data_IF_585359994419
#
_entry.id   IF_585359994419
#
_cell.length_a   1.000
_cell.length_b   1.000
_cell.length_c   1.000
_cell.angle_alpha   90.00
_cell.angle_beta   90.00
_cell.angle_gamma   90.00
#
_symmetry.space_group_name_H-M   'P 1'
#
loop_
_entity.id
_entity.type
_entity.pdbx_description
1 polymer ?
#
# COMPACT_ATOMS: atom_id res chain seq x y z
N UNK A 1 -25.80 -5.43 -2.86
CA UNK A 1 -25.02 -5.70 -3.76
C UNK A 1 -24.43 -6.59 -3.18
N UNK A 2 -24.17 -8.03 -3.69
CA UNK A 2 -23.69 -9.18 -3.16
C UNK A 2 -22.00 -9.04 -2.21
N UNK A 3 -22.28 -9.55 -1.36
CA UNK A 3 -20.68 -9.08 -0.40
C UNK A 3 -19.51 -9.67 -1.39
N UNK A 4 -19.21 -10.49 -2.20
CA UNK A 4 -18.16 -11.02 -2.89
C UNK A 4 -17.67 -9.91 -4.18
N UNK A 5 -18.79 -9.10 -4.69
CA UNK A 5 -18.25 -7.94 -5.55
C UNK A 5 -17.59 -6.56 -4.54
N UNK A 6 -17.84 -6.89 -3.40
CA UNK A 6 -16.95 -5.38 -2.73
C UNK A 6 -15.57 -5.76 -2.40
N UNK A 7 -15.76 -7.72 -2.12
CA UNK A 7 -14.46 -8.16 -1.64
C UNK A 7 -13.75 -7.47 -2.98
N UNK A 8 -14.19 -8.18 -4.03
CA UNK A 8 -12.85 -8.29 -5.48
C UNK A 8 -12.82 -7.18 -5.75
N UNK A 9 -13.57 -6.12 -5.52
CA UNK A 9 -13.52 -4.33 -5.49
C UNK A 9 -12.13 -3.96 -4.61
N UNK A 10 -11.89 -4.65 -3.67
CA UNK A 10 -10.97 -3.81 -2.33
C UNK A 10 -9.55 -5.11 -2.50
N UNK A 11 -9.76 -6.03 -3.79
CA UNK A 11 -8.40 -7.02 -3.43
C UNK A 11 -7.93 -6.24 -5.08
N UNK A 12 -8.77 -5.75 -5.96
CA UNK A 12 -8.56 -5.14 -7.15
C UNK A 12 -7.49 -3.44 -6.90
N UNK A 13 -8.34 -2.67 -5.92
CA UNK A 13 -7.80 -1.49 -5.70
C UNK A 13 -6.55 -1.53 -4.75
N UNK A 14 -6.32 -2.60 -3.90
CA UNK A 14 -5.06 -3.13 -2.91
C UNK A 14 -3.86 -3.42 -3.95
N UNK A 15 -4.37 -4.18 -5.23
CA UNK A 15 -3.62 -4.52 -6.41
C UNK A 15 -3.00 -3.39 -7.15
N UNK A 16 -3.89 -2.65 -7.57
CA UNK A 16 -3.44 -1.64 -8.25
C UNK A 16 -2.88 0.03 -7.42
N UNK A 17 -2.65 -0.24 -5.71
CA UNK A 17 -2.00 0.44 -4.96
C UNK A 17 -0.64 -0.12 -4.79
N UNK A 18 -0.85 -1.32 -4.73
CA UNK A 18 0.52 -2.09 -4.35
C UNK A 18 1.65 -1.47 -6.16
N UNK A 19 1.08 -1.41 -7.13
CA UNK A 19 1.59 -1.61 -8.63
C UNK A 19 2.07 0.03 -8.19
N UNK A 20 1.47 0.63 -7.88
CA UNK A 20 1.64 2.32 -7.67
C UNK A 20 2.89 2.40 -6.79
N UNK A 21 2.92 1.81 -5.76
CA UNK A 21 3.84 2.12 -5.21
C UNK A 21 4.86 1.59 -4.81
N UNK A 22 5.20 0.37 -6.02
CA UNK A 22 6.53 -0.81 -6.48
C UNK A 22 7.24 0.47 -7.50
N UNK A 23 6.32 1.58 -8.22
CA UNK A 23 6.67 1.86 -9.29
C UNK A 23 7.16 2.99 -8.86
N UNK A 24 6.92 4.13 -8.12
CA UNK A 24 6.86 4.94 -7.14
C UNK A 24 9.08 4.39 -6.14
N UNK A 25 8.77 3.60 -5.58
CA UNK A 25 9.70 3.12 -5.16
C UNK A 25 11.07 2.93 -5.98
N UNK A 26 10.92 1.65 -7.54
CA UNK A 26 11.47 2.19 -8.13
C UNK A 26 11.90 3.56 -8.89
N UNK A 27 11.20 4.25 -8.76
CA UNK A 27 11.55 5.35 -9.53
C UNK A 27 12.53 6.33 -8.46
N UNK A 28 12.32 6.51 -7.01
CA UNK A 28 13.03 6.89 -6.37
C UNK A 28 14.33 5.85 -6.49
N UNK A 29 14.66 4.67 -6.55
CA UNK A 29 15.88 3.70 -6.43
C UNK A 29 17.14 3.44 -7.88
N UNK A 30 15.88 4.34 -8.76
CA UNK A 30 16.60 3.85 -9.86
C UNK A 30 18.27 4.85 -10.29
N UNK A 31 17.94 5.96 -9.36
CA UNK A 31 19.07 6.42 -9.65
C UNK A 31 20.27 6.77 -9.09
N UNK A 32 19.61 6.14 -7.72
CA UNK A 32 21.06 5.38 -7.08
C UNK A 32 21.72 4.37 -7.23
N UNK A 33 21.18 3.36 -8.56
CA UNK A 33 21.67 2.62 -9.22
C UNK A 33 22.75 2.91 -10.38
N UNK A 34 22.00 4.03 -11.08
CA UNK A 34 22.67 4.53 -12.14
C UNK A 34 24.41 5.67 -11.42
N UNK A 35 24.23 5.17 -10.41
CA UNK A 35 25.48 6.17 -9.76
C UNK A 35 25.56 7.97 -10.03
N UNK A 36 23.98 8.09 -10.29
CA UNK A 36 23.80 9.66 -10.71
C UNK A 36 23.78 10.91 -9.34
N UNK A 37 23.76 10.03 -8.13
CA UNK A 37 23.97 10.91 -6.99
C UNK A 37 25.29 10.97 -6.68
N UNK A 38 26.08 12.06 -6.82
CA UNK A 38 27.47 12.68 -6.24
C UNK A 38 27.24 12.80 -4.25
N UNK A 39 26.20 12.70 -3.82
CA UNK A 39 26.19 12.66 -3.00
C UNK A 39 25.64 11.89 -1.77
N UNK A 40 25.70 10.98 -0.59
CA UNK A 40 25.79 10.28 -0.01
C UNK A 40 24.37 10.36 0.87
N UNK A 41 24.06 11.95 1.15
CA UNK A 41 22.73 11.82 2.05
C UNK A 41 21.60 12.05 0.86
N UNK A 42 21.67 12.17 -0.06
CA UNK A 42 20.56 12.22 -1.17
C UNK A 42 20.11 10.87 -0.90
N UNK A 43 20.96 9.68 -1.06
CA UNK A 43 20.98 8.66 -1.53
C UNK A 43 20.36 8.00 -0.03
N UNK A 44 20.69 8.27 1.23
CA UNK A 44 20.03 7.57 2.45
C UNK A 44 18.09 8.65 2.73
N UNK A 45 18.04 9.61 2.64
CA UNK A 45 16.81 10.20 2.23
C UNK A 45 16.10 9.69 1.13
N UNK A 46 16.51 9.32 0.03
CA UNK A 46 15.46 8.40 -1.18
C UNK A 46 15.16 7.36 -0.24
N UNK A 47 16.25 6.53 0.21
CA UNK A 47 15.99 5.06 1.29
C UNK A 47 15.18 5.34 2.27
N UNK A 48 15.49 6.36 2.70
CA UNK A 48 14.33 6.64 4.45
C UNK A 48 12.93 7.00 3.64
N UNK A 49 12.56 7.57 2.33
CA UNK A 49 11.20 8.02 1.41
C UNK A 49 10.59 6.68 1.06
N UNK A 50 11.49 5.67 0.95
CA UNK A 50 10.74 4.57 -0.32
C UNK A 50 10.65 3.83 1.17
N UNK A 51 11.32 3.41 1.59
CA UNK A 51 10.66 2.95 3.70
C UNK A 51 9.64 3.51 4.02
N UNK A 52 9.40 4.89 3.97
CA UNK A 52 8.38 5.41 4.63
C UNK A 52 6.76 5.54 3.40
N UNK A 53 6.89 5.17 2.46
CA UNK A 53 6.11 4.89 1.41
C UNK A 53 5.75 4.08 1.89
N UNK A 54 6.64 2.43 1.54
CA UNK A 54 6.17 1.40 2.61
C UNK A 54 5.31 0.71 3.71
N UNK A 55 6.26 1.36 4.42
CA UNK A 55 5.23 1.60 5.35
C UNK A 55 3.38 1.87 5.79
N UNK A 56 3.88 2.90 4.93
CA UNK A 56 2.60 4.23 4.73
C UNK A 56 1.44 3.05 4.39
N UNK A 57 1.65 2.34 3.12
CA UNK A 57 1.12 1.56 2.65
C UNK A 57 0.77 0.25 3.41
N UNK A 58 1.65 -0.37 4.20
CA UNK A 58 1.55 -1.25 5.36
C UNK A 58 0.39 -1.22 5.97
N UNK A 59 0.03 0.16 6.98
CA UNK A 59 -0.38 0.74 7.63
C UNK A 59 -1.88 1.03 6.80
N UNK A 60 -2.01 1.71 5.77
CA UNK A 60 -3.02 1.44 4.99
C UNK A 60 -4.13 0.41 4.70
N UNK A 61 -3.00 -0.65 4.56
CA UNK A 61 -3.93 -1.91 4.52
C UNK A 61 -4.32 -2.47 5.45
N UNK A 62 -3.31 -2.59 6.65
CA UNK A 62 -4.00 -3.00 8.01
C UNK A 62 -5.18 -2.24 8.33
N UNK A 63 -5.35 -1.32 8.02
CA UNK A 63 -6.69 -0.29 8.77
C UNK A 63 -7.71 -0.78 7.67
N UNK A 64 -7.26 -1.43 6.41
CA UNK A 64 -8.41 -1.90 5.14
C UNK A 64 -8.88 -3.22 6.02
N UNK A 65 -8.05 -3.66 6.07
CA UNK A 65 -8.61 -4.99 6.88
C UNK A 65 -9.16 -5.63 7.90
N UNK A 66 -8.68 -4.27 8.99
CA UNK A 66 -9.50 -4.09 10.01
C UNK A 66 -11.52 -3.78 9.75
N UNK A 67 -11.00 -2.63 8.89
CA UNK A 67 -12.76 -1.83 8.31
C UNK A 67 -13.39 -3.23 8.27
N UNK A 68 -12.74 -3.85 6.93
CA UNK A 68 -13.65 -5.17 6.25
C UNK A 68 -14.09 -6.07 7.53
N UNK A 69 -13.05 -6.34 8.17
CA UNK A 69 -13.30 -7.59 9.82
C UNK A 69 -14.44 -6.72 10.18
N UNK A 70 -14.57 -5.39 10.56
CA UNK A 70 -16.09 -5.15 11.66
C UNK A 70 -17.02 -4.77 11.01
N UNK A 71 -17.27 -4.71 9.16
CA UNK A 71 -18.04 -4.96 8.37
C UNK A 71 -18.69 -6.24 8.48
N UNK A 72 -18.00 -6.97 7.99
CA UNK A 72 -18.61 -8.63 7.83
C UNK A 72 -18.99 -8.75 9.09
N UNK A 73 -18.64 -8.77 10.63
CA UNK A 73 -19.20 -8.95 11.70
C UNK A 73 -20.51 -8.28 12.08
N UNK A 74 -20.66 -6.74 11.66
CA UNK A 74 -21.87 -6.43 11.49
C UNK A 74 -23.25 -6.98 10.74
N UNK A 75 -22.62 -7.37 9.73
CA UNK A 75 -23.45 -8.31 8.78
C UNK A 75 -24.04 -9.21 9.03
N UNK A 76 -23.61 -10.03 9.93
CA UNK A 76 -23.87 -11.20 10.44
C UNK A 76 -24.91 -11.62 12.01
N UNK A 77 -24.23 -10.10 12.40
CA UNK A 77 -25.74 -9.72 13.87
C UNK A 77 -26.82 -9.53 13.05
N UNK A 78 -27.44 -8.73 12.62
CA UNK A 78 -28.41 -8.19 12.03
C UNK A 78 -29.56 -9.09 11.15
N UNK A 79 -29.33 -10.48 11.51
CA UNK A 79 -30.53 -11.45 10.42
C UNK A 79 -31.24 -12.34 11.94
N UNK A 80 -31.64 -11.58 13.15
CA UNK A 80 -32.77 -12.25 14.24
C UNK A 80 -33.70 -11.51 14.13
#
# INVERSE_FOLDING_TARGET
MSSLKILLALITIAWASLIGILTAITILILPLTQVIESSLAASLARLGFSLILFAVWVFWLFELALYISIKLSRGRGGKR
#
